data_IF_272929945370
#
_entry.id   IF_272929945370
#
_cell.length_a   1.000
_cell.length_b   1.000
_cell.length_c   1.000
_cell.angle_alpha   90.00
_cell.angle_beta   90.00
_cell.angle_gamma   90.00
#
_symmetry.space_group_name_H-M   'P 1'
#
loop_
_entity.id
_entity.type
_entity.pdbx_description
1 polymer ?
#
# COMPACT_ATOMS: atom_id res chain seq x y z
N UNK A 1 6.02 -1.68 16.94
CA UNK A 1 5.62 -1.13 16.12
C UNK A 1 6.03 -0.65 15.07
N UNK A 2 6.40 -1.22 14.28
CA UNK A 2 7.11 -0.36 12.89
C UNK A 2 5.87 0.55 11.92
N UNK A 3 6.03 2.05 11.77
CA UNK A 3 5.42 2.30 10.87
C UNK A 3 5.85 1.98 9.22
N UNK A 4 5.16 1.97 8.49
CA UNK A 4 5.69 1.74 7.16
C UNK A 4 4.84 2.58 5.93
N UNK A 5 5.60 3.51 4.84
CA UNK A 5 4.70 4.00 4.04
C UNK A 5 4.86 3.66 3.02
N UNK A 6 3.51 3.79 2.26
CA UNK A 6 3.42 2.91 1.07
C UNK A 6 3.25 3.86 -0.09
N UNK A 7 3.75 3.62 -1.12
CA UNK A 7 4.44 4.31 -2.08
C UNK A 7 4.32 4.22 -3.42
N UNK A 8 3.73 4.53 -4.63
CA UNK A 8 3.65 4.20 -5.43
C UNK A 8 5.21 4.56 -6.28
N UNK A 9 5.36 4.02 -7.64
CA UNK A 9 6.50 4.18 -8.60
C UNK A 9 6.98 5.22 -8.64
N UNK A 10 6.40 6.27 -8.84
CA UNK A 10 6.70 7.88 -8.81
C UNK A 10 6.74 8.69 -7.59
N UNK A 11 6.33 7.50 -6.66
CA UNK A 11 7.14 8.61 -5.14
C UNK A 11 6.11 8.81 -4.57
N UNK A 12 4.79 9.17 -5.07
CA UNK A 12 3.71 9.39 -4.44
C UNK A 12 3.14 8.29 -3.27
N UNK A 13 3.12 9.40 -2.27
CA UNK A 13 2.37 8.41 -0.98
C UNK A 13 1.25 8.01 -1.06
N UNK A 14 0.96 6.57 -0.69
CA UNK A 14 -0.49 6.31 -0.77
C UNK A 14 -0.87 6.23 0.54
N UNK A 15 -0.59 5.39 1.58
CA UNK A 15 -0.88 4.98 3.03
C UNK A 15 0.22 4.87 3.81
N UNK A 16 -0.02 5.02 5.20
CA UNK A 16 0.69 4.67 5.85
C UNK A 16 0.17 3.58 6.92
N UNK A 17 0.71 2.55 7.23
CA UNK A 17 0.04 0.98 8.49
C UNK A 17 1.45 0.98 9.20
N UNK A 18 1.04 0.60 10.66
CA UNK A 18 1.81 0.14 11.56
C UNK A 18 1.48 -1.13 11.75
N UNK A 19 2.49 -1.92 11.44
CA UNK A 19 2.77 -3.22 11.63
C UNK A 19 3.64 -3.82 12.90
N UNK A 20 3.77 -5.04 13.75
CA UNK A 20 4.57 -5.66 14.77
C UNK A 20 5.82 -6.52 13.70
N UNK A 21 5.59 -6.96 12.41
CA UNK A 21 6.42 -7.39 11.63
C UNK A 21 6.32 -6.83 9.96
N UNK A 22 7.47 -6.89 9.84
CA UNK A 22 7.86 -6.83 8.11
C UNK A 22 6.65 -7.47 6.89
N UNK A 23 5.74 -6.56 6.56
CA UNK A 23 4.60 -6.67 6.00
C UNK A 23 4.76 -7.48 4.25
N UNK A 24 4.35 -8.00 3.80
CA UNK A 24 4.00 -8.48 2.10
C UNK A 24 4.00 -7.27 1.47
N UNK A 25 4.02 -7.01 -0.25
CA UNK A 25 4.05 -6.31 -0.86
C UNK A 25 2.44 -6.32 -0.94
N UNK A 26 1.78 -7.66 -1.02
CA UNK A 26 0.62 -8.26 -1.21
C UNK A 26 -1.21 -7.63 0.17
N UNK A 27 0.12 -7.66 1.03
CA UNK A 27 -1.03 -6.91 2.33
C UNK A 27 -1.17 -5.94 1.95
N UNK A 28 0.09 -4.95 1.53
CA UNK A 28 0.04 -3.59 1.65
C UNK A 28 -1.22 -2.91 0.01
N UNK A 29 -1.00 -3.56 -0.78
CA UNK A 29 -1.87 -3.34 -1.63
C UNK A 29 -2.98 -3.60 -1.60
N UNK A 30 -3.87 -5.02 -0.51
CA UNK A 30 -4.65 -4.89 0.32
C UNK A 30 -5.23 -4.18 0.90
N UNK A 31 -4.30 -3.73 1.87
CA UNK A 31 -4.67 -2.32 3.05
C UNK A 31 -5.34 -1.36 1.96
N UNK A 32 -4.24 -0.55 0.95
CA UNK A 32 -4.48 -0.16 -0.25
C UNK A 32 -5.55 0.40 -0.55
N UNK A 33 -6.24 -0.78 -1.11
CA UNK A 33 -7.49 -1.55 -1.61
C UNK A 33 -8.81 -1.06 -0.31
N UNK A 34 -8.86 -1.74 0.83
CA UNK A 34 -9.42 -1.62 1.72
C UNK A 34 -10.03 -0.41 1.90
N UNK A 35 -8.60 0.44 2.11
CA UNK A 35 -8.85 2.42 3.02
C UNK A 35 -9.40 2.86 1.39
N UNK A 36 -9.16 2.50 0.36
CA UNK A 36 -10.15 3.42 -0.70
C UNK A 36 -11.31 2.54 -1.24
N UNK A 37 -11.92 1.62 -0.24
CA UNK A 37 -13.34 1.02 -0.54
C UNK A 37 -13.51 0.47 -1.68
N UNK A 38 -12.53 -0.61 -1.81
CA UNK A 38 -12.05 -1.42 -3.22
C UNK A 38 -12.50 -2.78 -2.98
N UNK A 39 -13.06 -4.10 -3.39
CA UNK A 39 -13.26 -5.35 -2.71
C UNK A 39 -11.61 -6.21 -3.28
N UNK A 40 -10.84 -5.53 -3.98
CA UNK A 40 -9.25 -6.16 -4.11
C UNK A 40 -8.71 -5.72 -4.87
N UNK A 41 -7.34 -5.66 -4.60
CA UNK A 41 -6.24 -4.95 -4.84
C UNK A 41 -6.22 -5.03 -6.05
N UNK A 42 -6.35 -5.69 -6.85
CA UNK A 42 -6.39 -5.19 -8.70
C UNK A 42 -7.47 -4.61 -9.40
N UNK A 43 -8.80 -4.69 -8.65
CA UNK A 43 -9.45 -3.38 -9.29
C UNK A 43 -8.80 -2.49 -8.93
N UNK A 44 -8.59 -1.87 -7.49
CA UNK A 44 -7.69 -0.80 -6.99
C UNK A 44 -7.00 -0.23 -8.04
N UNK A 45 -5.72 -0.93 -8.22
CA UNK A 45 -4.78 -0.55 -8.80
C UNK A 45 -5.22 -0.75 -10.50
N UNK A 46 -5.93 -0.91 -10.81
CA UNK A 46 -6.50 -0.65 -12.48
C UNK A 46 -7.07 0.72 -12.33
N UNK A 47 -8.14 0.81 -11.32
CA UNK A 47 -9.02 2.10 -11.78
C UNK A 47 -7.63 3.18 -10.74
N UNK A 48 -6.64 2.97 -10.17
CA UNK A 48 -6.21 3.78 -9.78
C UNK A 48 -5.06 4.71 -10.82
N UNK A 49 -5.22 3.51 -12.26
CA UNK A 49 -3.54 3.31 -12.86
C UNK A 49 -2.26 3.12 -12.20
N UNK A 50 -2.06 2.49 -10.51
CA UNK A 50 -0.55 2.17 -10.32
C UNK A 50 -0.83 0.72 -11.16
N UNK A 51 0.59 0.88 -11.61
CA UNK A 51 1.46 0.17 -12.17
C UNK A 51 2.44 -1.08 -10.75
N UNK A 52 2.51 -0.48 -9.80
CA UNK A 52 2.80 -1.10 -8.60
C UNK A 52 3.16 -0.27 -7.36
N UNK A 53 3.54 -0.53 -6.62
CA UNK A 53 3.59 -0.06 -5.30
C UNK A 53 5.04 -0.09 -4.70
N UNK A 54 5.75 0.12 -3.53
CA UNK A 54 6.53 0.15 -2.80
C UNK A 54 6.33 0.67 -1.41
N UNK A 55 7.25 0.08 -0.63
CA UNK A 55 6.91 0.44 0.65
C UNK A 55 8.59 0.65 1.50
N UNK A 56 8.33 1.13 2.65
CA UNK A 56 9.67 1.68 3.66
C UNK A 56 9.30 1.73 5.03
N UNK A 57 10.27 1.31 5.89
CA UNK A 57 9.74 1.78 7.02
C UNK A 57 10.37 3.31 7.26
N UNK A 58 9.19 3.85 7.98
CA UNK A 58 9.46 4.89 8.63
C UNK A 58 9.56 5.02 10.44
N UNK A 59 10.61 6.09 10.17
CA UNK A 59 10.90 6.42 11.68
C UNK A 59 10.72 7.85 12.34
#
# INVERSE_FOLDING_TARGET
MIAYAIFTSDGTLLATISTSSPPTLELMADYCAEINGFADRDEWMYEARIEGIAYAPVH
#
